data_IF_223040459741
#
_entry.id   IF_223040459741
#
_cell.length_a   1.000
_cell.length_b   1.000
_cell.length_c   1.000
_cell.angle_alpha   90.00
_cell.angle_beta   90.00
_cell.angle_gamma   90.00
#
_symmetry.space_group_name_H-M   'P 1'
#
loop_
_entity.id
_entity.type
_entity.pdbx_description
1 polymer ?
#
# COMPACT_ATOMS: atom_id res chain seq x y z
N UNK A 1 -39.15 -7.76 25.22
CA UNK A 1 -39.62 -8.17 23.92
C UNK A 1 -39.67 -6.54 23.45
N UNK A 2 -38.58 -6.30 22.28
CA UNK A 2 -38.07 -5.17 21.79
C UNK A 2 -39.02 -4.74 20.50
N UNK A 3 -39.64 -4.28 20.31
CA UNK A 3 -40.44 -3.98 18.95
C UNK A 3 -39.15 -3.11 18.19
N UNK A 4 -38.49 -3.85 17.13
CA UNK A 4 -37.53 -3.01 16.73
C UNK A 4 -38.72 -2.49 15.17
N UNK A 5 -38.59 -0.99 14.99
CA UNK A 5 -39.76 -0.56 14.16
C UNK A 5 -38.92 -0.44 12.91
N UNK A 6 -39.03 -1.08 11.83
CA UNK A 6 -38.52 -1.13 10.20
C UNK A 6 -39.17 0.47 9.95
N UNK A 7 -38.40 0.87 8.37
CA UNK A 7 -37.22 0.78 8.30
C UNK A 7 -36.32 1.10 9.32
N UNK A 8 -35.30 0.99 9.54
CA UNK A 8 -33.96 1.35 10.28
C UNK A 8 -32.76 1.99 9.83
N UNK A 9 -31.53 2.84 9.72
CA UNK A 9 -30.80 3.56 9.19
C UNK A 9 -29.99 2.41 8.53
N UNK A 10 -29.87 1.12 9.25
CA UNK A 10 -29.28 0.48 8.44
C UNK A 10 -29.50 -0.51 7.17
N UNK A 11 -31.00 0.08 6.85
CA UNK A 11 -31.82 -0.46 5.45
C UNK A 11 -31.57 0.61 4.61
N UNK A 12 -30.84 1.82 4.79
CA UNK A 12 -31.27 2.78 3.47
C UNK A 12 -31.01 2.62 2.57
N UNK A 13 -30.70 1.46 1.79
CA UNK A 13 -30.72 1.06 0.55
C UNK A 13 -31.88 0.55 -0.14
N UNK A 14 -32.44 -0.16 0.91
CA UNK A 14 -33.78 -0.80 0.62
C UNK A 14 -35.15 0.46 0.17
N UNK A 15 -35.42 -0.22 -1.02
CA UNK A 15 -36.75 0.67 -1.70
C UNK A 15 -37.92 1.06 -0.66
N UNK A 16 -38.28 0.76 0.42
CA UNK A 16 -38.98 0.32 1.92
C UNK A 16 -38.79 1.76 2.29
N UNK A 17 -37.53 1.74 2.90
CA UNK A 17 -36.50 2.65 3.93
C UNK A 17 -36.30 4.06 2.75
N UNK A 18 -36.15 4.34 1.31
CA UNK A 18 -36.29 5.32 0.47
C UNK A 18 -37.65 5.64 0.33
N UNK A 19 -38.87 5.27 0.41
CA UNK A 19 -40.05 5.90 0.02
C UNK A 19 -40.53 6.18 1.63
N UNK A 20 -40.13 5.60 2.34
CA UNK A 20 -40.55 6.18 3.89
C UNK A 20 -39.69 7.37 4.06
N UNK A 21 -38.66 7.67 4.03
CA UNK A 21 -38.05 8.90 3.84
C UNK A 21 -38.16 9.86 2.87
N UNK A 22 -38.80 9.77 1.80
CA UNK A 22 -39.17 10.42 0.86
C UNK A 22 -40.49 11.13 1.30
N UNK A 23 -41.59 10.08 1.17
CA UNK A 23 -42.55 10.61 2.08
C UNK A 23 -42.67 11.91 3.37
N UNK A 24 -41.45 11.19 4.46
CA UNK A 24 -41.30 12.29 5.33
C UNK A 24 -40.44 13.95 5.01
N UNK A 25 -39.98 13.19 3.61
CA UNK A 25 -39.42 14.57 3.40
C UNK A 25 -40.21 15.59 3.06
N UNK A 26 -41.38 15.22 1.99
CA UNK A 26 -42.25 15.32 1.55
C UNK A 26 -43.18 16.15 2.32
N UNK A 27 -43.47 15.75 3.34
CA UNK A 27 -44.64 16.00 4.88
C UNK A 27 -44.11 17.54 5.25
N UNK A 28 -42.46 17.65 5.46
CA UNK A 28 -41.74 18.60 6.17
C UNK A 28 -41.61 19.53 5.21
N UNK A 29 -41.90 19.37 4.10
CA UNK A 29 -41.14 20.24 2.56
C UNK A 29 -42.11 19.68 1.77
N UNK A 30 -43.58 20.39 1.71
CA UNK A 30 -44.42 20.27 0.61
C UNK A 30 -44.24 20.82 -0.96
N UNK A 31 -43.21 21.51 -1.00
CA UNK A 31 -42.72 22.30 -2.33
C UNK A 31 -41.68 20.86 -2.97
N UNK A 32 -41.52 19.96 -2.14
CA UNK A 32 -40.60 18.47 -3.02
C UNK A 32 -41.82 17.33 -3.57
N UNK A 33 -41.49 16.98 -4.80
CA UNK A 33 -42.40 16.25 -5.37
C UNK A 33 -41.88 14.81 -5.03
N UNK A 34 -42.57 13.80 -4.68
CA UNK A 34 -42.21 12.05 -4.39
C UNK A 34 -41.18 11.89 -5.34
N UNK A 35 -41.92 11.41 -6.23
CA UNK A 35 -40.63 10.93 -7.37
C UNK A 35 -39.65 11.86 -7.60
N UNK A 36 -39.29 12.73 -7.78
CA UNK A 36 -38.06 13.23 -8.06
C UNK A 36 -37.28 13.24 -6.31
N UNK A 37 -37.96 13.52 -4.89
CA UNK A 37 -37.77 13.12 -3.67
C UNK A 37 -36.92 11.56 -4.14
N UNK A 38 -38.01 10.93 -4.29
CA UNK A 38 -37.15 8.85 -4.61
C UNK A 38 -35.95 8.73 -5.58
N UNK A 39 -36.09 9.49 -6.40
CA UNK A 39 -35.31 9.64 -7.35
C UNK A 39 -33.72 9.55 -6.50
N UNK A 40 -33.60 10.82 -5.96
CA UNK A 40 -32.41 11.51 -5.36
C UNK A 40 -32.19 10.64 -4.57
N UNK A 41 -32.77 9.56 -3.26
CA UNK A 41 -32.21 9.26 -2.61
C UNK A 41 -32.02 7.77 -3.06
N UNK A 42 -32.33 6.93 -3.93
CA UNK A 42 -31.79 6.44 -5.03
C UNK A 42 -30.48 6.19 -5.31
N UNK A 43 -30.49 7.43 -6.00
CA UNK A 43 -29.41 8.37 -6.74
C UNK A 43 -27.93 8.42 -5.56
N UNK A 44 -28.27 8.88 -4.29
CA UNK A 44 -27.45 8.92 -2.81
C UNK A 44 -26.98 7.99 -1.91
N UNK A 45 -28.02 7.53 -1.84
CA UNK A 45 -27.64 5.61 -1.30
C UNK A 45 -27.04 5.27 -1.91
N UNK A 46 -27.27 4.86 -3.39
CA UNK A 46 -25.94 3.66 -4.42
C UNK A 46 -24.70 3.99 -3.83
N UNK A 47 -24.41 5.75 -3.80
CA UNK A 47 -22.77 5.90 -3.53
C UNK A 47 -22.41 4.87 -2.12
N UNK A 48 -23.14 4.58 -1.04
CA UNK A 48 -23.23 3.75 0.39
C UNK A 48 -23.66 2.50 0.16
N UNK A 49 -23.89 2.13 -0.93
CA UNK A 49 -24.44 0.47 -0.99
C UNK A 49 -22.81 -0.39 -1.54
N UNK A 50 -22.15 -1.01 0.01
CA UNK A 50 -21.12 -2.05 -0.18
C UNK A 50 -21.28 -2.84 -1.53
N UNK A 51 -20.03 -2.86 -2.24
CA UNK A 51 -19.64 -4.08 -3.11
C UNK A 51 -18.75 -4.88 -2.40
N UNK A 52 -18.53 -6.24 -3.36
CA UNK A 52 -17.36 -7.22 -2.66
C UNK A 52 -16.32 -6.85 -3.23
N UNK A 53 -15.29 -6.72 -2.18
CA UNK A 53 -13.71 -6.29 -2.66
C UNK A 53 -12.93 -7.57 -2.72
N UNK A 54 -12.09 -7.43 -4.49
CA UNK A 54 -11.30 -7.96 -5.03
C UNK A 54 -10.28 -7.95 -5.03
N UNK A 55 -9.40 -7.17 -4.00
CA UNK A 55 -7.99 -6.57 -4.00
C UNK A 55 -7.00 -7.57 -4.50
N UNK A 56 -6.32 -7.41 -5.43
CA UNK A 56 -4.93 -7.91 -5.66
C UNK A 56 -3.86 -7.88 -4.22
N UNK A 57 -3.59 -9.71 -4.39
CA UNK A 57 -3.50 -9.65 -2.85
C UNK A 57 -2.37 -9.25 -2.61
N UNK A 58 -1.13 -8.97 -3.16
CA UNK A 58 -0.13 -8.09 -3.23
C UNK A 58 0.05 -7.03 -2.85
N UNK A 59 -1.11 -6.01 -3.03
CA UNK A 59 -1.47 -4.75 -2.15
C UNK A 59 -2.24 -4.14 -1.77
N UNK A 60 -3.30 -5.80 -1.44
CA UNK A 60 -4.21 -5.47 -0.14
C UNK A 60 -4.47 -4.83 0.54
N UNK A 61 -3.61 -4.93 1.34
CA UNK A 61 -3.37 -3.89 2.81
C UNK A 61 -3.65 -2.53 2.58
N UNK A 62 -2.63 -2.20 1.41
CA UNK A 62 -2.35 -0.84 1.14
C UNK A 62 -3.97 -0.07 0.68
N UNK A 63 -4.52 -1.10 -0.55
CA UNK A 63 -5.34 -0.76 -0.98
C UNK A 63 -6.77 -0.33 0.06
N UNK A 64 -6.78 -1.45 1.64
CA UNK A 64 -7.94 -1.36 2.51
C UNK A 64 -7.24 -0.07 3.37
N UNK A 65 -5.89 0.21 3.36
CA UNK A 65 -5.61 1.63 4.44
C UNK A 65 -6.21 2.72 3.66
N UNK A 66 -6.16 2.88 2.26
CA UNK A 66 -6.85 4.21 1.54
C UNK A 66 -7.85 4.03 1.46
N UNK A 67 -8.56 3.14 1.15
CA UNK A 67 -9.98 3.17 1.39
C UNK A 67 -10.58 3.85 3.16
N UNK A 68 -9.72 3.43 4.17
CA UNK A 68 -10.44 3.54 5.61
C UNK A 68 -10.17 4.99 5.84
N UNK A 69 -8.75 5.14 4.85
CA UNK A 69 -8.63 6.97 4.94
C UNK A 69 -9.77 7.72 4.14
N UNK A 70 -9.87 7.61 3.22
CA UNK A 70 -10.61 8.52 1.99
C UNK A 70 -12.04 8.60 2.10
N UNK A 71 -12.42 7.82 3.32
CA UNK A 71 -13.94 8.06 3.99
C UNK A 71 -15.22 7.41 3.55
N UNK A 72 -16.34 7.47 3.96
CA UNK A 72 -17.62 6.32 3.43
C UNK A 72 -18.01 7.06 2.07
N UNK A 73 -17.92 8.15 1.36
CA UNK A 73 -18.27 9.17 0.33
C UNK A 73 -17.70 8.24 -1.21
N UNK A 74 -16.43 8.30 -0.59
CA UNK A 74 -15.43 8.00 -1.51
C UNK A 74 -15.22 6.32 -1.50
N UNK A 75 -15.97 5.70 -0.74
CA UNK A 75 -15.32 4.08 -0.65
C UNK A 75 -15.71 3.34 -1.66
N UNK A 76 -16.79 3.14 -2.62
CA UNK A 76 -17.45 2.56 -3.31
C UNK A 76 -16.92 2.77 -4.35
N UNK A 77 -16.44 3.73 -5.14
CA UNK A 77 -15.85 4.47 -6.06
C UNK A 77 -14.63 3.61 -5.99
N UNK A 78 -13.69 3.68 -5.24
CA UNK A 78 -12.23 3.33 -4.53
C UNK A 78 -12.17 1.69 -4.76
N UNK A 79 -13.50 0.77 -3.88
CA UNK A 79 -13.77 -0.73 -4.30
C UNK A 79 -13.44 -0.66 -5.96
N UNK A 80 -14.26 -0.10 -6.59
CA UNK A 80 -14.49 -0.58 -8.39
C UNK A 80 -13.69 -0.29 -9.02
N UNK A 81 -12.60 0.39 -8.82
CA UNK A 81 -11.10 1.09 -9.42
C UNK A 81 -10.08 0.30 -8.96
N UNK A 82 -10.13 -0.22 -7.88
CA UNK A 82 -9.29 -1.16 -6.72
C UNK A 82 -9.33 -2.79 -7.30
N UNK A 83 -10.53 -2.98 -7.49
CA UNK A 83 -10.74 -4.26 -8.02
C UNK A 83 -10.04 -4.77 -9.15
N UNK A 84 -10.07 -3.41 -9.98
CA UNK A 84 -9.11 -3.62 -11.43
C UNK A 84 -7.77 -3.27 -11.32
N UNK A 85 -7.25 -3.00 -10.24
CA UNK A 85 -6.47 -2.62 -10.19
C UNK A 85 -5.39 -4.17 -9.50
N UNK A 86 -4.18 -4.66 -10.80
CA UNK A 86 -3.48 -5.16 -10.70
C UNK A 86 -2.08 -4.80 -10.73
N UNK A 87 -0.84 -4.79 -9.31
CA UNK A 87 -0.14 -4.42 -9.67
C UNK A 87 1.52 -4.99 -10.99
N UNK A 88 2.32 -4.21 -10.90
CA UNK A 88 3.22 -4.41 -12.38
C UNK A 88 3.92 -5.55 -10.85
N UNK A 89 3.94 -6.77 -12.39
CA UNK A 89 5.34 -7.89 -11.77
C UNK A 89 6.04 -6.98 -11.42
N UNK A 90 6.72 -8.06 -10.62
CA UNK A 90 8.16 -7.93 -9.58
C UNK A 90 9.19 -8.19 -10.53
N UNK A 91 10.38 -7.30 -10.89
CA UNK A 91 11.56 -7.69 -12.05
C UNK A 91 12.57 -7.06 -11.58
N UNK A 92 12.54 -6.90 -10.32
CA UNK A 92 13.94 -6.35 -10.06
C UNK A 92 14.67 -7.18 -8.56
N UNK A 93 15.04 -8.57 -9.39
CA UNK A 93 15.58 -9.99 -8.98
C UNK A 93 16.10 -10.08 -9.98
N UNK A 94 17.28 -11.28 -10.06
CA UNK A 94 18.62 -12.00 -11.10
C UNK A 94 18.11 -13.19 -10.00
N UNK A 95 18.44 -14.57 -10.91
CA UNK A 95 18.54 -15.54 -10.02
C UNK A 95 20.70 -16.15 -9.79
N UNK A 96 20.48 -16.53 -8.79
CA UNK A 96 21.15 -16.25 -7.55
C UNK A 96 22.66 -16.16 -8.14
N UNK A 97 22.60 -17.17 -8.87
CA UNK A 97 24.09 -18.10 -9.56
C UNK A 97 24.25 -17.52 -10.74
N UNK A 98 23.77 -15.77 -11.14
CA UNK A 98 23.79 -14.63 -12.08
C UNK A 98 24.22 -13.25 -11.29
N UNK A 99 24.23 -13.46 -10.16
CA UNK A 99 24.11 -12.27 -9.46
C UNK A 99 25.66 -12.08 -8.99
N UNK A 100 26.59 -11.10 -9.29
CA UNK A 100 28.10 -10.87 -9.36
C UNK A 100 27.94 -10.91 -7.59
N UNK A 101 29.19 -11.38 -7.32
CA UNK A 101 30.32 -11.05 -6.29
C UNK A 101 30.22 -9.53 -5.64
N UNK A 102 30.06 -9.51 -4.14
CA UNK A 102 30.70 -7.80 -4.13
C UNK A 102 31.65 -7.38 -4.38
N UNK A 103 31.43 -6.19 -4.88
CA UNK A 103 33.01 -5.64 -5.30
C UNK A 103 33.31 -4.07 -4.19
N UNK A 104 32.58 -3.62 -3.56
CA UNK A 104 32.92 -2.83 -2.35
C UNK A 104 34.14 -3.20 -1.71
N UNK A 105 34.86 -2.35 -1.38
CA UNK A 105 36.17 -2.40 -0.71
C UNK A 105 36.07 -2.91 0.59
N UNK A 106 35.16 -2.70 1.47
CA UNK A 106 35.04 -3.57 2.87
C UNK A 106 33.38 -3.96 3.10
N UNK A 107 33.14 -5.15 2.87
CA UNK A 107 31.71 -5.63 2.40
C UNK A 107 30.51 -5.55 4.00
N UNK A 108 31.82 -5.69 5.17
CA UNK A 108 31.13 -5.48 6.41
C UNK A 108 30.76 -3.68 6.78
N UNK A 109 31.67 -3.06 6.41
CA UNK A 109 31.22 -1.36 6.29
C UNK A 109 30.18 -1.19 5.57
N UNK A 110 29.97 -1.66 3.93
CA UNK A 110 28.84 -1.71 3.05
C UNK A 110 27.60 -1.53 4.18
N UNK A 111 27.67 -3.05 4.93
CA UNK A 111 26.27 -3.42 5.60
C UNK A 111 26.00 -3.00 6.39
N UNK A 112 26.98 -2.53 7.14
CA UNK A 112 26.79 -1.66 9.00
C UNK A 112 26.16 0.03 7.99
N UNK A 113 26.67 0.58 7.16
CA UNK A 113 26.26 1.30 6.66
C UNK A 113 24.98 1.59 6.52
N UNK A 114 24.63 0.34 5.52
CA UNK A 114 23.02 0.43 5.23
C UNK A 114 21.82 0.29 6.40
N UNK A 115 22.39 -0.98 7.23
CA UNK A 115 21.72 -1.09 8.35
C UNK A 115 21.60 -0.06 9.64
N UNK A 116 22.56 0.22 9.94
CA UNK A 116 22.46 1.38 10.59
C UNK A 116 23.07 3.22 10.67
N UNK A 117 22.91 3.07 9.02
CA UNK A 117 22.65 4.69 8.71
C UNK A 117 21.49 4.95 7.80
N UNK A 118 21.45 4.02 6.71
CA UNK A 118 20.20 4.42 5.81
C UNK A 118 18.73 4.03 6.23
N UNK A 119 18.57 2.09 6.90
CA UNK A 119 17.76 2.06 7.58
C UNK A 119 17.34 3.07 8.65
N UNK A 120 17.84 3.31 9.07
CA UNK A 120 17.48 4.06 10.78
C UNK A 120 16.77 5.91 10.08
N UNK A 121 17.40 5.88 8.95
CA UNK A 121 17.22 7.41 8.98
C UNK A 121 15.43 6.72 8.10
N UNK A 122 15.12 6.00 7.25
CA UNK A 122 13.95 5.98 7.14
C UNK A 122 13.04 5.73 8.54
N UNK A 123 13.58 5.08 9.24
CA UNK A 123 12.60 4.90 10.03
C UNK A 123 12.22 6.34 10.98
N UNK A 124 13.38 7.15 10.88
CA UNK A 124 13.36 8.73 12.00
C UNK A 124 12.45 9.64 11.15
N UNK A 125 12.59 9.05 9.81
CA UNK A 125 11.45 9.98 8.93
C UNK A 125 10.18 9.99 9.32
N UNK A 126 9.88 8.45 9.49
CA UNK A 126 8.57 7.54 9.68
C UNK A 126 7.89 8.23 10.96
N UNK A 127 8.91 7.91 11.86
CA UNK A 127 7.98 8.57 12.82
C UNK A 127 7.85 10.19 12.95
N UNK A 128 8.81 10.61 12.39
CA UNK A 128 8.42 11.95 12.26
C UNK A 128 6.74 12.22 11.46
N UNK A 129 6.69 11.19 10.13
CA UNK A 129 4.80 11.66 9.52
C UNK A 129 4.12 10.83 10.59
N UNK A 130 4.25 10.31 11.75
CA UNK A 130 3.20 9.72 12.69
C UNK A 130 2.94 8.45 12.12
N UNK A 131 3.96 7.38 11.70
CA UNK A 131 3.46 6.04 11.17
C UNK A 131 5.12 5.01 11.59
N UNK A 132 4.13 5.63 12.84
CA UNK A 132 5.13 4.42 13.81
C UNK A 132 4.79 2.70 13.99
N UNK A 133 4.54 2.43 13.14
CA UNK A 133 4.23 0.98 12.56
C UNK A 133 5.25 0.47 11.71
N UNK A 134 5.88 1.79 10.85
CA UNK A 134 7.44 1.36 9.82
C UNK A 134 8.27 1.08 10.63
N UNK A 135 8.44 0.90 12.34
CA UNK A 135 9.31 0.27 13.36
C UNK A 135 9.32 -0.98 13.63
N UNK A 136 7.86 -1.72 13.85
CA UNK A 136 7.45 -2.65 13.73
C UNK A 136 8.03 -4.43 13.36
N UNK A 137 8.88 -4.38 12.58
CA UNK A 137 9.36 -5.53 11.86
C UNK A 137 8.59 -6.38 11.33
N UNK A 138 7.53 -5.77 11.12
CA UNK A 138 6.07 -6.74 10.68
C UNK A 138 5.81 -6.47 9.47
N UNK A 139 4.96 -7.43 9.27
CA UNK A 139 4.17 -6.80 7.18
C UNK A 139 3.27 -5.85 7.27
N UNK A 140 2.69 -5.77 8.49
CA UNK A 140 2.15 -4.45 8.27
C UNK A 140 3.20 -3.23 8.28
N UNK A 141 3.82 -3.37 9.16
CA UNK A 141 5.28 -2.25 8.94
C UNK A 141 5.50 -1.93 6.90
N UNK A 142 5.48 -2.78 6.32
CA UNK A 142 5.46 -2.66 4.42
C UNK A 142 4.59 -1.97 4.09
N UNK A 143 3.50 -2.39 4.54
CA UNK A 143 2.18 -1.83 3.97
C UNK A 143 1.97 -0.19 4.20
N UNK A 144 2.29 -0.19 5.48
CA UNK A 144 2.17 1.48 6.18
C UNK A 144 3.12 2.35 5.44
N UNK A 145 4.28 1.62 5.34
CA UNK A 145 5.20 2.34 4.88
C UNK A 145 5.05 2.68 3.40
N UNK A 146 4.37 1.72 2.72
CA UNK A 146 3.99 1.92 1.54
C UNK A 146 2.76 2.98 1.08
N UNK A 147 2.11 2.39 1.90
CA UNK A 147 0.91 3.79 2.21
C UNK A 147 1.08 4.85 2.46
N UNK A 148 2.14 5.53 3.56
CA UNK A 148 2.34 6.98 3.93
C UNK A 148 3.41 7.00 2.58
N UNK A 149 4.16 6.52 1.74
CA UNK A 149 4.98 7.06 0.46
C UNK A 149 4.11 7.10 -0.54
N UNK A 150 2.31 6.67 -0.43
CA UNK A 150 1.70 7.11 -1.66
C UNK A 150 0.84 8.37 -1.01
N UNK A 151 0.30 8.03 0.07
CA UNK A 151 -0.93 9.24 0.54
C UNK A 151 -0.10 10.67 0.42
N UNK A 152 0.90 10.41 1.27
CA UNK A 152 1.86 11.69 1.17
C UNK A 152 2.52 12.34 0.09
N UNK A 153 2.27 11.34 -0.91
CA UNK A 153 2.92 11.90 -2.27
C UNK A 153 3.86 12.22 -2.60
N UNK A 154 4.68 11.56 -1.67
CA UNK A 154 6.53 11.96 -1.91
C UNK A 154 6.82 11.77 -3.22
N UNK A 155 6.47 10.67 -4.01
CA UNK A 155 7.01 10.42 -5.29
C UNK A 155 6.69 11.88 -6.92
N UNK A 156 5.51 12.32 -6.12
CA UNK A 156 4.96 13.90 -6.92
C UNK A 156 5.68 14.93 -5.86
N UNK A 157 6.17 14.96 -4.72
CA UNK A 157 6.33 16.14 -4.03
C UNK A 157 7.36 16.38 -3.71
N UNK A 158 8.33 15.91 -3.86
CA UNK A 158 10.03 15.70 -3.47
C UNK A 158 10.25 16.12 -4.79
N UNK A 159 11.22 16.95 -5.10
CA UNK A 159 12.13 16.94 -5.62
C UNK A 159 13.20 15.91 -6.35
N UNK A 160 13.98 16.24 -6.98
CA UNK A 160 14.86 14.66 -7.63
C UNK A 160 16.26 14.61 -6.53
N UNK A 161 16.13 15.46 -6.18
CA UNK A 161 17.58 15.28 -5.12
C UNK A 161 17.09 14.82 -3.51
N UNK A 162 15.70 14.84 -2.98
CA UNK A 162 15.23 14.78 -2.01
C UNK A 162 14.90 13.20 -2.02
N UNK A 163 14.33 12.82 -3.14
CA UNK A 163 14.37 11.18 -4.26
C UNK A 163 15.75 10.83 -3.96
N UNK A 164 16.55 11.28 -4.81
CA UNK A 164 17.57 10.72 -4.52
C UNK A 164 18.20 9.94 -3.09
N UNK A 165 18.18 11.37 -2.37
CA UNK A 165 18.54 11.14 -0.51
C UNK A 165 18.05 10.22 -0.04
N UNK A 166 16.22 10.19 -0.68
CA UNK A 166 15.41 9.01 0.23
C UNK A 166 15.82 7.57 -0.11
N UNK A 167 16.08 7.61 -1.57
CA UNK A 167 16.35 5.40 -2.36
C UNK A 167 17.14 5.14 -1.25
N UNK A 168 18.11 5.50 -0.82
CA UNK A 168 19.07 4.27 0.08
C UNK A 168 18.53 3.94 1.39
N UNK A 169 17.79 4.95 1.28
CA UNK A 169 17.13 4.56 3.42
C UNK A 169 16.01 4.08 2.99
N UNK A 170 15.28 3.82 2.12
CA UNK A 170 14.18 3.02 2.02
C UNK A 170 14.49 1.74 1.06
N UNK A 171 15.76 1.61 0.33
CA UNK A 171 16.30 0.19 -0.30
C UNK A 171 16.90 -0.32 1.01
N UNK A 172 17.59 0.14 1.92
CA UNK A 172 18.22 -0.39 3.44
C UNK A 172 17.41 -1.13 4.00
N UNK A 173 16.38 -0.07 4.02
CA UNK A 173 15.48 -0.71 4.98
C UNK A 173 14.28 -2.28 4.85
N UNK A 174 13.81 -1.90 3.17
CA UNK A 174 13.45 -2.91 2.56
C UNK A 174 14.75 -4.27 2.54
N UNK A 175 15.77 -4.20 2.44
CA UNK A 175 16.89 -5.23 2.37
C UNK A 175 16.86 -5.55 3.39
N UNK A 176 16.84 -4.85 4.73
CA UNK A 176 17.02 -5.31 5.94
C UNK A 176 15.73 -6.39 6.40
N UNK A 177 14.17 -6.29 5.96
CA UNK A 177 13.49 -7.21 5.75
C UNK A 177 13.67 -8.19 5.49
N UNK A 178 14.29 -8.35 3.94
CA UNK A 178 14.23 -9.75 3.53
C UNK A 178 15.94 -10.01 4.45
N UNK A 179 16.42 -9.80 4.76
CA UNK A 179 17.69 -10.31 5.71
C UNK A 179 17.07 -10.92 7.12
N UNK A 180 15.99 -10.15 7.86
CA UNK A 180 15.65 -10.14 9.20
C UNK A 180 14.72 -11.61 9.14
N UNK A 181 13.81 -11.42 8.14
CA UNK A 181 12.36 -12.01 8.06
C UNK A 181 12.64 -13.09 7.34
N UNK A 182 13.40 -13.21 6.23
CA UNK A 182 13.47 -14.28 5.18
C UNK A 182 15.11 -14.97 5.34
N UNK A 183 16.07 -14.38 6.24
CA UNK A 183 17.40 -15.16 6.09
C UNK A 183 18.12 -14.90 5.21
N UNK A 184 17.97 -13.65 4.50
CA UNK A 184 18.70 -13.27 3.05
C UNK A 184 20.63 -13.14 3.42
N UNK A 185 20.69 -12.82 2.76
CA UNK A 185 22.49 -12.20 2.69
C UNK A 185 22.16 -11.20 1.91
N UNK A 186 22.97 -9.78 2.08
CA UNK A 186 23.56 -8.61 1.22
C UNK A 186 24.79 -9.32 0.79
N UNK A 187 24.22 -8.96 -0.54
CA UNK A 187 25.87 -8.90 -1.69
C UNK A 187 25.87 -7.36 -2.47
N UNK A 188 26.69 -6.29 -1.56
CA UNK A 188 26.43 -4.94 -1.50
C UNK A 188 27.70 -4.57 -3.47
N UNK A 189 26.97 -3.76 -3.62
CA UNK A 189 27.53 -3.40 -4.93
C UNK A 189 27.71 -2.24 -4.77
N UNK A 190 29.13 -1.06 -5.56
CA UNK A 190 29.41 0.00 -5.29
C UNK A 190 28.15 1.11 -6.35
N UNK A 191 27.74 0.31 -7.08
CA UNK A 191 25.93 0.97 -7.53
C UNK A 191 25.59 0.21 -6.87
N UNK A 192 24.47 1.36 -6.04
CA UNK A 192 23.62 1.15 -4.85
C UNK A 192 22.59 0.31 -5.38
N UNK A 193 22.33 0.41 -6.54
CA UNK A 193 21.13 -0.22 -7.29
C UNK A 193 21.04 -1.86 -7.86
N UNK A 194 22.78 -1.88 -8.07
CA UNK A 194 22.93 -3.73 -8.34
C UNK A 194 23.56 -3.78 -6.67
N UNK A 195 22.82 -3.62 -5.66
CA UNK A 195 23.31 -4.31 -4.29
C UNK A 195 22.00 -4.62 -4.18
N UNK A 196 22.67 -6.13 -3.90
CA UNK A 196 21.48 -7.33 -3.77
C UNK A 196 21.24 -7.87 -2.45
N UNK A 197 20.08 -8.62 -2.02
CA UNK A 197 19.69 -9.90 -1.14
C UNK A 197 19.16 -11.02 -1.59
N UNK A 198 20.29 -11.72 -1.53
CA UNK A 198 20.05 -13.42 -1.53
C UNK A 198 19.28 -13.57 -0.78
N UNK A 199 18.26 -14.11 -1.36
CA UNK A 199 17.23 -15.52 -1.05
C UNK A 199 16.45 -16.13 -1.24
N UNK A 200 17.32 -17.27 -0.94
CA UNK A 200 16.85 -18.60 -1.70
C UNK A 200 18.02 -18.82 -2.92
N UNK A 201 16.94 -18.83 -4.62
CA UNK A 201 17.53 -18.91 -5.31
C UNK A 201 17.43 -17.81 -6.22
N UNK A 202 17.65 -16.38 -6.06
CA UNK A 202 17.57 -15.12 -6.25
C UNK A 202 18.22 -14.17 -5.44
N UNK A 203 18.93 -13.47 -5.69
CA UNK A 203 19.12 -12.30 -5.70
C UNK A 203 17.77 -10.81 -5.66
N UNK A 204 17.44 -10.31 -4.93
CA UNK A 204 16.47 -9.58 -4.96
C UNK A 204 16.99 -7.93 -4.62
N UNK A 205 16.59 -6.79 -5.45
CA UNK A 205 17.29 -5.22 -5.52
C UNK A 205 16.77 -4.76 -4.85
N UNK A 206 16.83 -4.15 -3.64
CA UNK A 206 16.00 -3.16 -2.98
C UNK A 206 15.97 -2.35 -3.03
N UNK A 207 17.10 -1.60 -3.58
CA UNK A 207 17.55 -0.02 -3.66
C UNK A 207 17.09 0.11 -5.21
N UNK A 208 17.09 -0.73 -6.04
CA UNK A 208 16.49 -0.81 -7.24
C UNK A 208 14.97 -0.91 -7.63
N UNK A 209 14.33 -1.43 -6.66
CA UNK A 209 12.66 -1.24 -6.18
C UNK A 209 12.54 0.07 -5.61
N UNK A 210 13.06 0.53 -4.21
CA UNK A 210 13.24 1.73 -3.80
C UNK A 210 13.19 2.98 -4.58
N UNK A 211 14.17 2.91 -5.51
CA UNK A 211 13.80 4.03 -6.77
C UNK A 211 13.02 4.11 -7.75
N UNK A 212 12.21 2.53 -8.39
CA UNK A 212 11.20 2.62 -8.61
C UNK A 212 9.64 3.25 -7.81
N UNK A 213 9.59 2.78 -6.94
CA UNK A 213 8.68 3.27 -5.87
C UNK A 213 8.86 4.56 -5.71
N UNK A 214 9.72 5.56 -5.93
CA UNK A 214 10.07 6.98 -5.67
C UNK A 214 9.74 7.80 -6.92
N UNK A 215 9.54 6.70 -8.17
CA UNK A 215 9.72 7.59 -9.54
C UNK A 215 8.78 9.00 -9.66
N UNK A 216 7.27 8.45 -9.31
CA UNK A 216 6.65 8.95 -9.88
C UNK A 216 5.28 9.21 -8.44
N UNK A 217 3.58 9.75 -8.88
CA UNK A 217 2.61 9.78 -8.08
C UNK A 217 2.06 8.20 -7.69
N UNK A 218 1.77 7.91 -8.27
CA UNK A 218 1.29 6.33 -8.39
C UNK A 218 2.43 5.18 -8.01
N UNK A 219 3.74 5.74 -7.86
CA UNK A 219 4.81 4.34 -8.27
C UNK A 219 4.77 3.87 -7.01
N UNK A 220 4.51 4.45 -5.68
CA UNK A 220 4.78 3.01 -4.48
C UNK A 220 3.59 2.05 -4.43
N UNK A 221 2.11 2.00 -5.04
CA UNK A 221 1.51 1.38 -5.42
C UNK A 221 2.08 0.20 -6.71
N UNK A 222 2.41 0.89 -7.70
CA UNK A 222 3.25 -0.18 -9.09
C UNK A 222 4.51 -0.98 -8.48
N UNK A 223 4.79 0.01 -7.46
CA UNK A 223 6.31 -0.78 -7.02
C UNK A 223 6.69 -0.67 -5.13
N UNK A 224 5.68 -1.30 -5.01
CA UNK A 224 5.25 -1.73 -3.31
C UNK A 224 6.60 -2.09 -2.93
N UNK A 225 6.51 -2.06 -1.45
CA UNK A 225 8.02 -2.85 -0.69
C UNK A 225 6.98 -4.24 -0.31
N UNK A 226 5.75 -4.29 0.06
CA UNK A 226 4.64 -5.13 0.48
C UNK A 226 5.05 -6.64 -0.55
N UNK A 227 4.33 -5.74 -2.29
CA UNK A 227 4.46 -7.02 -3.27
C UNK A 227 6.10 -7.44 -3.24
N UNK A 228 6.94 -6.82 -3.08
CA UNK A 228 8.03 -7.18 -3.72
C UNK A 228 8.81 -7.75 -2.53
N UNK A 229 8.94 -8.22 -0.67
CA UNK A 229 8.86 -9.25 -0.18
C UNK A 229 7.54 -10.20 -0.15
N UNK A 230 6.74 -10.19 -0.51
CA UNK A 230 5.94 -11.20 -1.09
C UNK A 230 6.45 -11.90 -1.89
N UNK A 231 6.70 -11.58 -2.87
CA UNK A 231 7.44 -12.35 -3.75
C UNK A 231 8.67 -13.17 -3.32
N UNK A 232 9.53 -12.52 -2.87
CA UNK A 232 10.93 -12.96 -2.21
C UNK A 232 10.20 -14.15 -1.31
N UNK A 233 9.48 -13.62 -0.18
CA UNK A 233 8.58 -14.77 0.50
C UNK A 233 8.27 -16.20 -0.15
N UNK A 234 7.74 -15.90 -1.42
CA UNK A 234 7.02 -17.13 -2.15
C UNK A 234 8.29 -17.90 -2.75
N UNK A 235 9.07 -17.20 -2.88
CA UNK A 235 10.54 -17.88 -3.54
C UNK A 235 11.13 -18.70 -3.26
N UNK A 236 11.07 -18.84 -1.80
CA UNK A 236 11.57 -19.73 -0.79
C UNK A 236 10.42 -20.98 -1.10
N UNK A 237 9.46 -20.66 -0.98
CA UNK A 237 8.82 -21.95 -0.60
C UNK A 237 8.42 -22.56 -2.06
N UNK A 238 8.98 -24.06 -1.62
CA UNK A 238 8.65 -25.18 -3.17
C UNK A 238 7.46 -24.69 -3.37
N UNK A 239 7.10 -24.18 -4.84
CA UNK A 239 5.63 -24.19 -5.66
C UNK A 239 5.42 -25.99 -5.34
N UNK A 240 4.47 -26.42 -4.44
CA UNK A 240 3.94 -27.56 -4.55
C UNK A 240 2.80 -28.35 -5.41
#
# INVERSE_FOLDING_TARGET
>A
MLLLTRPTPADFDSEEARLAQARALVHLRPELKLETTLDTLRQRSRVFVPIPVHFDEDVADILHKKIAFEGLENKRRLVERFNLYHPPPVLEWLPAEQAPPPDVEDVKQAIDTYERLYAEQLVALMHSQQVPEATEGTLEALAAVDFALWHLGWGKRFSAEEKEALIPALGAWLGMFLVSALGGQWVPRRKLEESAVRVGDKAWLPFLRARHALGHGEAPLDYSCSQFFRQAQRSIRPVA
#
